data_IF_181285620060
#
_entry.id   IF_181285620060
#
_cell.length_a   1.000
_cell.length_b   1.000
_cell.length_c   1.000
_cell.angle_alpha   90.00
_cell.angle_beta   90.00
_cell.angle_gamma   90.00
#
_symmetry.space_group_name_H-M   'P 1'
#
loop_
_entity.id
_entity.type
_entity.pdbx_description
1 polymer ?
#
# COMPACT_ATOMS: atom_id res chain seq x y z
N UNK A 1 -2.83 10.55 -16.08
CA UNK A 1 -2.75 10.70 -14.62
C UNK A 1 -2.66 8.92 -14.13
N UNK A 2 -1.57 8.10 -14.17
CA UNK A 2 -1.00 7.12 -13.72
C UNK A 2 -1.00 7.15 -12.24
N UNK A 3 -1.73 7.13 -11.38
CA UNK A 3 -2.06 6.80 -9.88
C UNK A 3 -1.24 5.94 -9.39
N UNK A 4 0.26 5.61 -9.22
CA UNK A 4 1.01 4.26 -8.30
C UNK A 4 -0.09 4.05 -7.36
N UNK A 5 -0.88 3.57 -7.34
CA UNK A 5 -1.71 2.54 -6.27
C UNK A 5 -0.88 1.67 -5.06
N UNK A 6 0.02 2.09 -4.90
CA UNK A 6 0.71 0.67 -4.28
C UNK A 6 -0.31 0.34 -2.84
N UNK A 7 -1.11 -0.85 -3.07
CA UNK A 7 -2.56 -1.44 -2.21
C UNK A 7 -1.50 -2.15 -1.56
N UNK A 8 -0.90 -1.47 -0.65
CA UNK A 8 -0.50 -2.41 1.18
C UNK A 8 -1.14 -2.69 2.26
N UNK A 9 -1.38 -4.01 2.09
CA UNK A 9 -2.43 -4.80 2.82
C UNK A 9 -1.53 -4.71 4.25
N UNK A 10 -1.92 -3.87 4.92
CA UNK A 10 -1.42 -3.89 6.64
C UNK A 10 -3.10 -4.69 7.11
N UNK A 11 -2.16 -5.58 7.99
CA UNK A 11 -3.15 -6.76 8.94
C UNK A 11 -2.96 -5.85 10.34
N UNK A 12 -3.75 -5.46 11.27
CA UNK A 12 -3.72 -4.91 12.41
C UNK A 12 -4.20 -5.99 13.13
N UNK A 13 -5.11 -6.96 12.90
CA UNK A 13 -5.60 -8.28 13.16
C UNK A 13 -5.94 -9.23 12.34
N UNK A 14 -5.97 -10.41 12.59
CA UNK A 14 -5.58 -11.83 11.30
C UNK A 14 -7.23 -11.53 10.32
N UNK A 15 -7.87 -10.84 10.87
CA UNK A 15 -9.16 -10.64 9.83
C UNK A 15 -9.29 -9.19 8.97
N UNK A 16 -8.27 -8.31 9.06
CA UNK A 16 -9.03 -6.93 8.31
C UNK A 16 -7.42 -6.63 7.93
N UNK A 17 -7.68 -6.54 6.33
CA UNK A 17 -6.54 -5.61 5.67
C UNK A 17 -6.90 -4.53 4.97
N UNK A 18 -6.32 -3.55 5.57
CA UNK A 18 -6.05 -2.12 4.97
C UNK A 18 -5.76 -1.85 3.66
N UNK A 19 -6.21 -1.54 2.71
CA UNK A 19 -5.37 -0.79 1.27
C UNK A 19 -5.34 0.98 1.41
N UNK A 20 -4.61 1.17 0.32
CA UNK A 20 -4.33 2.60 -0.03
C UNK A 20 -3.11 2.89 -0.88
N UNK A 21 -3.03 4.17 -1.20
CA UNK A 21 -2.44 4.39 -2.03
C UNK A 21 -0.92 4.67 -1.23
N UNK A 22 0.33 4.70 -1.66
CA UNK A 22 1.59 5.46 -0.98
C UNK A 22 2.40 6.17 -2.39
N UNK A 23 3.03 7.55 -1.76
CA UNK A 23 4.04 8.27 -2.96
C UNK A 23 5.37 7.66 -2.59
N UNK A 24 5.31 7.39 -2.15
CA UNK A 24 7.15 6.97 -2.08
C UNK A 24 6.83 5.23 -1.33
N UNK A 25 7.09 4.17 -1.54
CA UNK A 25 7.87 2.77 -0.96
C UNK A 25 8.26 3.29 0.25
N UNK A 26 8.47 2.67 2.24
CA UNK A 26 9.33 2.54 2.87
C UNK A 26 10.68 2.42 2.47
N UNK A 27 11.85 3.03 2.67
CA UNK A 27 13.02 2.74 2.78
C UNK A 27 13.31 1.48 3.95
N UNK A 28 14.43 0.85 3.76
CA UNK A 28 15.15 -0.14 5.32
C UNK A 28 15.29 0.60 6.68
N UNK A 29 15.48 1.98 6.19
CA UNK A 29 15.81 2.85 7.76
C UNK A 29 14.36 3.60 7.78
N UNK A 30 13.30 3.40 7.50
CA UNK A 30 12.27 4.20 7.68
C UNK A 30 11.16 3.27 8.67
N UNK A 31 10.82 4.06 9.88
CA UNK A 31 10.46 3.39 10.95
C UNK A 31 8.54 3.04 10.50
N UNK A 32 8.08 4.39 9.77
CA UNK A 32 6.58 4.41 9.68
C UNK A 32 6.20 4.39 7.94
N UNK A 33 4.73 4.35 7.68
CA UNK A 33 4.78 4.51 6.23
C UNK A 33 3.12 5.73 6.03
N UNK A 34 3.30 6.39 5.37
CA UNK A 34 1.93 7.12 5.13
C UNK A 34 1.40 6.37 3.81
N UNK A 35 0.04 6.73 4.43
CA UNK A 35 -1.26 5.87 3.33
C UNK A 35 -2.30 6.92 3.28
N UNK A 36 -2.41 6.89 1.86
CA UNK A 36 -3.29 7.98 1.43
C UNK A 36 -4.77 6.98 0.71
N UNK A 37 -5.76 7.83 1.65
CA UNK A 37 -6.86 7.14 1.15
C UNK A 37 -7.39 6.07 1.55
N UNK A 38 -7.32 5.37 3.17
CA UNK A 38 -6.70 4.17 3.52
C UNK A 38 -8.34 3.59 3.31
N UNK A 39 -8.77 2.62 2.96
CA UNK A 39 -10.12 1.60 2.79
C UNK A 39 -9.87 0.54 3.47
N UNK A 40 -10.81 -0.45 3.44
CA UNK A 40 -10.62 -2.40 3.63
C UNK A 40 -10.32 -2.33 2.41
N UNK A 41 -9.47 -3.62 1.90
CA UNK A 41 -9.27 -4.34 0.74
C UNK A 41 -10.67 -4.51 -0.12
N UNK A 42 -12.10 -4.46 0.25
CA UNK A 42 -13.59 -4.39 -0.24
C UNK A 42 -13.69 -2.92 -0.50
N UNK A 43 -12.84 -2.02 0.02
CA UNK A 43 -13.03 -0.47 -0.53
C UNK A 43 -13.77 -0.21 0.26
N UNK A 44 -14.19 -0.31 1.31
CA UNK A 44 -15.10 0.47 2.39
C UNK A 44 -14.34 1.15 3.62
N UNK A 45 -14.95 1.98 4.10
CA UNK A 45 -14.33 3.17 4.88
C UNK A 45 -13.82 2.18 6.37
N UNK A 46 -12.62 2.41 6.96
CA UNK A 46 -12.23 2.06 8.32
C UNK A 46 -13.03 2.21 9.24
N UNK A 47 -13.75 1.82 10.09
CA UNK A 47 -14.74 2.25 10.88
C UNK A 47 -13.53 2.63 12.38
N UNK A 48 -12.82 2.37 12.44
CA UNK A 48 -11.95 3.34 13.47
C UNK A 48 -11.03 4.25 13.16
N UNK A 49 -11.27 4.93 12.08
CA UNK A 49 -10.21 6.07 11.54
C UNK A 49 -11.46 7.27 10.90
N UNK A 50 -11.30 8.37 11.39
CA UNK A 50 -12.05 9.62 11.31
C UNK A 50 -12.31 9.26 9.93
N UNK A 51 -13.65 9.56 8.83
CA UNK A 51 -13.98 9.90 7.48
C UNK A 51 -13.29 10.78 7.04
N UNK A 52 -12.84 11.93 7.61
CA UNK A 52 -12.42 12.74 6.84
C UNK A 52 -11.01 12.52 6.45
N UNK A 53 -10.15 11.90 7.45
CA UNK A 53 -8.62 11.49 7.34
C UNK A 53 -8.12 11.02 6.09
N UNK A 54 -7.70 12.27 4.97
CA UNK A 54 -7.07 11.59 3.86
C UNK A 54 -6.35 11.44 3.83
N UNK A 55 -5.49 11.12 5.35
CA UNK A 55 -4.01 10.26 5.07
C UNK A 55 -3.68 9.86 6.81
N UNK A 56 -3.00 8.82 6.75
CA UNK A 56 -2.30 7.92 7.77
C UNK A 56 -1.32 7.42 8.35
N UNK A 57 -0.65 7.93 9.02
CA UNK A 57 0.51 7.26 9.02
C UNK A 57 0.43 6.10 10.44
N UNK A 58 1.17 5.00 9.80
CA UNK A 58 1.04 3.80 10.18
C UNK A 58 2.77 3.37 10.51
N UNK A 59 3.24 3.02 12.13
CA UNK A 59 4.34 2.05 12.19
C UNK A 59 4.86 1.09 11.81
N UNK A 60 5.80 0.66 11.34
CA UNK A 60 6.07 -0.19 10.34
C UNK A 60 6.33 -1.39 11.01
N UNK A 61 6.68 -1.20 12.76
CA UNK A 61 6.45 -2.56 13.05
C UNK A 61 5.36 -3.20 13.63
N UNK A 62 4.43 -2.68 13.07
CA UNK A 62 2.60 -3.21 13.61
C UNK A 62 2.25 -3.47 12.55
N UNK A 63 3.16 -3.72 11.43
CA UNK A 63 2.66 -4.12 9.44
C UNK A 63 3.33 -5.32 9.55
N UNK A 64 2.06 -6.06 9.60
CA UNK A 64 2.90 -7.53 9.33
C UNK A 64 3.79 -7.72 8.00
N UNK A 65 3.47 -7.36 6.72
CA UNK A 65 3.90 -7.19 5.31
C UNK A 65 3.44 -6.28 4.52
N UNK A 66 4.37 -5.78 3.15
CA UNK A 66 3.57 -4.77 2.93
C UNK A 66 3.35 -5.46 1.35
N UNK A 67 2.02 -5.50 0.93
CA UNK A 67 2.19 -6.27 -0.56
C UNK A 67 1.76 -5.06 -1.89
N UNK A 68 2.74 -5.00 -2.57
CA UNK A 68 2.76 -4.18 -3.80
C UNK A 68 1.95 -4.47 -5.29
N UNK A 69 1.21 -3.97 -5.18
CA UNK A 69 0.33 -4.34 -6.41
C UNK A 69 1.06 -3.41 -7.75
N UNK A 70 1.42 -3.68 -8.83
CA UNK A 70 1.67 -3.37 -9.66
C UNK A 70 0.38 -2.54 -10.69
N UNK A 71 0.79 -1.13 -11.28
CA UNK A 71 -0.31 -1.19 -12.11
C UNK A 71 -0.19 -2.12 -13.51
N UNK A 72 -1.75 -2.73 -13.86
CA UNK A 72 -1.29 -3.36 -15.07
C UNK A 72 -1.30 -3.48 -16.26
N UNK A 73 -0.02 -2.60 -16.00
CA UNK A 73 0.50 -2.06 -17.41
C UNK A 73 2.56 -2.52 -17.54
N UNK A 74 2.97 -2.84 -16.66
CA UNK A 74 4.54 -2.77 -16.60
C UNK A 74 4.95 -4.50 -16.47
N UNK A 75 4.07 -5.78 -17.58
CA UNK A 75 4.78 -6.73 -17.72
C UNK A 75 5.93 -5.80 -18.77
N UNK A 76 7.11 -5.48 -18.51
CA UNK A 76 8.19 -4.97 -19.09
C UNK A 76 8.79 -6.22 -19.04
N UNK A 77 9.21 -7.10 -20.59
CA UNK A 77 9.38 -7.89 -21.19
C UNK A 77 10.78 -8.16 -21.04
N UNK A 78 11.49 -8.74 -20.12
CA UNK A 78 13.02 -8.74 -20.34
C UNK A 78 13.34 -9.64 -21.43
N UNK A 79 13.48 -8.80 -22.63
CA UNK A 79 13.76 -9.28 -23.42
C UNK A 79 15.80 -9.73 -23.79
N UNK A 80 16.02 -10.78 -23.21
CA UNK A 80 17.57 -11.62 -23.18
C UNK A 80 17.84 -11.47 -24.77
N UNK A 81 19.15 -10.71 -24.67
CA UNK A 81 19.61 -10.93 -26.33
C UNK A 81 20.74 -11.70 -25.66
N UNK A 82 20.64 -12.91 -26.95
CA UNK A 82 21.93 -13.45 -26.87
C UNK A 82 22.90 -13.01 -28.19
N UNK A 83 23.42 -13.02 -28.36
CA UNK A 83 24.71 -12.62 -29.70
C UNK A 83 24.80 -14.04 -29.97
#
# INVERSE_FOLDING_TARGET
MSRNGVFCNFTSSPKQSVAGEVDELPKATDNIIVVINPRTKDGKDLHYIDHSAVKVIWPLVKVSFIEVLGDSQDEKIIGFVRE
#
